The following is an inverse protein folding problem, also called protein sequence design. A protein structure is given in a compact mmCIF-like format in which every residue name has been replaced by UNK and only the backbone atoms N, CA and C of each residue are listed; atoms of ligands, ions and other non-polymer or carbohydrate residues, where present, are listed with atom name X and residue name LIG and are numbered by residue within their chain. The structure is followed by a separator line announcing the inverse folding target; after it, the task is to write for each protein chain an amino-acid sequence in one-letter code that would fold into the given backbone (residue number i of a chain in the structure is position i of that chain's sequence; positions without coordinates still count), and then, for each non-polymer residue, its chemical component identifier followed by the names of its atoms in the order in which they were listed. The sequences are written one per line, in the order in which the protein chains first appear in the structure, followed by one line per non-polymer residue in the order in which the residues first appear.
data_IF_154258122340
#
_entry.id   IF_154258122340
#
_cell.length_a   1.000
_cell.length_b   1.000
_cell.length_c   1.000
_cell.angle_alpha   90.00
_cell.angle_beta   90.00
_cell.angle_gamma   90.00
#
_symmetry.space_group_name_H-M   'P 1'
#
loop_
_entity.id
_entity.type
_entity.pdbx_description
1 polymer ?
#
# COMPACT_ATOMS: atom_id res chain seq x y z
N UNK A 1 4.24 2.31 -2.98
CA UNK A 1 3.85 3.43 -2.37
C UNK A 1 4.52 3.55 -0.74
N UNK A 2 5.69 3.11 -0.68
CA UNK A 2 6.37 2.68 0.82
C UNK A 2 6.13 4.44 0.97
N UNK A 3 6.49 5.53 0.62
CA UNK A 3 6.35 7.01 0.51
C UNK A 3 7.69 7.27 1.73
N UNK A 4 7.64 7.70 2.88
CA UNK A 4 8.64 8.17 3.81
C UNK A 4 9.23 6.53 3.95
N UNK A 5 8.54 5.53 4.24
CA UNK A 5 9.18 3.93 4.92
C UNK A 5 7.91 3.61 5.79
N UNK A 6 7.41 4.80 6.71
CA UNK A 6 6.60 4.44 7.64
C UNK A 6 5.98 3.37 8.14
N UNK A 7 5.71 2.47 7.22
CA UNK A 7 4.57 1.32 7.51
C UNK A 7 5.65 -0.09 7.27
N UNK A 8 6.75 0.30 6.45
CA UNK A 8 7.89 -0.87 6.29
C UNK A 8 8.59 -0.61 7.65
N UNK A 9 9.21 0.45 7.83
CA UNK A 9 10.18 0.27 8.88
C UNK A 9 9.40 -0.04 10.26
N UNK A 10 8.19 0.56 11.02
CA UNK A 10 7.47 -0.11 11.54
C UNK A 10 6.83 -1.26 11.63
N UNK A 11 6.60 -2.40 10.33
CA UNK A 11 6.82 -3.78 10.37
C UNK A 11 8.08 -4.23 10.72
N UNK A 12 9.10 -3.75 10.29
CA UNK A 12 10.55 -4.56 10.83
C UNK A 12 11.26 -3.99 12.45
N UNK A 13 10.63 -2.84 12.87
CA UNK A 13 10.73 -2.50 13.84
C UNK A 13 9.69 -3.79 14.77
N UNK A 14 8.43 -3.87 14.50
CA UNK A 14 8.00 -4.71 15.76
C UNK A 14 8.15 -6.41 15.57
N UNK A 15 8.84 -6.77 14.48
CA UNK A 15 8.68 -8.26 13.65
C UNK A 15 10.55 -8.67 14.04
N UNK A 16 10.74 -9.94 14.60
CA UNK A 16 11.83 -10.66 15.00
C UNK A 16 11.58 -11.31 13.59
N UNK A 17 12.98 -11.11 12.49
CA UNK A 17 13.56 -12.12 11.65
C UNK A 17 13.16 -11.69 10.12
N UNK A 18 12.73 -10.70 10.15
CA UNK A 18 11.63 -10.02 8.83
C UNK A 18 12.72 -9.28 7.99
N UNK A 19 12.70 -9.65 6.91
CA UNK A 19 12.87 -8.84 5.71
C UNK A 19 11.83 -7.75 5.06
N UNK A 20 12.56 -7.18 4.48
CA UNK A 20 11.24 -6.18 3.58
C UNK A 20 12.46 -4.91 2.69
N UNK A 21 11.21 -4.99 1.54
CA UNK A 21 11.49 -3.98 0.55
C UNK A 21 10.48 -2.91 0.65
N UNK A 22 10.81 -1.83 0.58
CA UNK A 22 9.94 -0.11 0.35
C UNK A 22 10.22 -0.03 -1.36
N UNK A 23 9.06 -0.43 -2.08
CA UNK A 23 8.41 0.65 -3.06
C UNK A 23 8.08 1.77 -3.40
N UNK A 24 8.65 2.71 -4.28
CA UNK A 24 8.02 3.95 -4.63
C UNK A 24 8.67 4.51 -6.22
N UNK A 25 7.51 5.36 -6.70
CA UNK A 25 8.21 5.40 -7.89
C UNK A 25 8.45 7.05 -7.56
N UNK A 26 8.49 7.92 -6.51
CA UNK A 26 9.70 8.69 -6.12
C UNK A 26 10.75 8.70 -5.66
N UNK A 27 11.86 9.04 -6.23
CA UNK A 27 13.40 8.43 -6.04
C UNK A 27 13.36 9.83 -4.36
N UNK A 28 13.00 11.01 -4.45
CA UNK A 28 12.65 11.63 -3.00
C UNK A 28 12.12 11.19 -1.99
N UNK A 29 10.72 10.28 -2.22
CA UNK A 29 10.18 9.50 -0.95
C UNK A 29 11.37 8.74 -0.35
N UNK A 30 11.58 7.79 -1.50
CA UNK A 30 12.71 6.95 -1.21
C UNK A 30 13.94 7.18 -0.15
N UNK A 31 14.76 8.47 -0.80
CA UNK A 31 15.55 9.52 0.08
C UNK A 31 15.06 9.36 1.59
N UNK A 32 13.98 10.03 1.79
CA UNK A 32 13.47 10.26 2.90
C UNK A 32 13.58 9.00 3.98
N UNK A 33 12.85 7.57 2.98
CA UNK A 33 12.80 6.19 3.99
C UNK A 33 14.26 5.64 4.28
N UNK A 34 15.19 5.88 3.38
CA UNK A 34 16.30 5.50 3.70
C UNK A 34 17.04 5.90 4.70
N UNK A 35 16.63 7.38 4.93
CA UNK A 35 16.97 8.26 6.10
C UNK A 35 16.28 8.33 7.35
N UNK A 36 14.89 7.51 7.30
CA UNK A 36 14.15 7.13 8.30
C UNK A 36 15.23 5.79 9.04
N UNK A 37 14.99 5.03 7.96
CA UNK A 37 16.02 3.69 7.77
C UNK A 37 16.61 3.84 8.84
N UNK A 38 18.21 4.41 8.52
CA UNK A 38 19.40 4.71 9.14
C UNK A 38 19.06 5.54 10.49
N UNK A 39 18.16 6.70 10.73
CA UNK A 39 17.90 6.95 11.74
C UNK A 39 17.30 6.22 13.12
N UNK A 40 16.38 5.15 12.69
CA UNK A 40 15.89 4.15 13.51
C UNK A 40 16.79 3.11 13.33
N UNK A 41 17.82 2.67 12.86
CA UNK A 41 18.95 2.23 12.94
C UNK A 41 18.60 0.49 12.08
N UNK A 42 17.22 0.44 11.79
CA UNK A 42 16.63 -0.64 10.70
C UNK A 42 17.12 -0.67 9.32
N UNK A 43 17.51 -2.38 9.20
CA UNK A 43 17.54 -2.46 7.89
C UNK A 43 16.45 -2.82 7.04
N UNK A 44 16.81 -2.29 5.89
CA UNK A 44 15.63 -2.13 4.76
C UNK A 44 16.16 -1.85 3.59
N UNK A 45 15.48 -2.50 2.57
CA UNK A 45 16.04 -2.25 1.06
C UNK A 45 14.73 -1.03 0.34
N UNK A 46 15.19 -0.53 -0.27
CA UNK A 46 14.52 0.45 -1.00
C UNK A 46 14.70 0.26 -2.38
N UNK A 47 13.85 0.49 -2.87
CA UNK A 47 13.48 0.36 -5.09
C UNK A 47 12.47 1.08 -5.34
N UNK A 48 12.98 1.95 -6.80
CA UNK A 48 12.91 2.90 -7.38
C UNK A 48 11.67 2.02 -8.30
N UNK A 49 10.49 1.70 -8.39
CA UNK A 49 9.42 0.94 -9.15
C UNK A 49 8.28 1.71 -9.34
N UNK A 50 7.59 1.51 -10.82
CA UNK A 50 6.45 2.04 -10.70
C UNK A 50 5.49 0.73 -10.16
N UNK A 51 5.19 0.11 -9.24
CA UNK A 51 4.38 -1.39 -8.59
C UNK A 51 5.72 -1.91 -8.67
N UNK A 52 5.20 -3.07 -9.41
CA UNK A 52 6.32 -4.28 -9.28
C UNK A 52 7.28 -4.31 -10.82
N UNK A 53 7.25 -3.39 -11.42
CA UNK A 53 7.78 -3.39 -12.21
C UNK A 53 9.27 -3.84 -12.34
N UNK A 54 9.96 -3.43 -11.45
CA UNK A 54 11.39 -4.01 -11.15
C UNK A 54 11.33 -5.15 -9.55
N UNK A 55 10.10 -5.27 -9.11
CA UNK A 55 10.44 -6.21 -8.08
C UNK A 55 10.49 -7.51 -8.45
N UNK A 56 11.08 -8.14 -7.54
CA UNK A 56 11.53 -9.42 -7.84
C UNK A 56 11.27 -10.74 -6.34
N UNK A 57 11.09 -11.77 -6.51
CA UNK A 57 10.80 -12.62 -5.77
C UNK A 57 9.35 -12.67 -5.32
N UNK A 58 9.31 -13.72 -4.33
CA UNK A 58 7.95 -13.86 -3.75
C UNK A 58 8.06 -13.59 -2.08
N UNK A 59 6.81 -12.77 -1.26
CA UNK A 59 6.78 -11.94 -0.23
C UNK A 59 5.62 -12.89 0.71
N UNK A 60 5.83 -12.99 1.83
CA UNK A 60 4.52 -13.38 2.97
C UNK A 60 3.47 -12.22 2.55
N UNK A 61 4.06 -10.91 2.91
CA UNK A 61 3.03 -9.87 2.94
C UNK A 61 3.28 -9.08 2.08
N UNK A 62 2.35 -8.52 1.52
CA UNK A 62 2.08 -7.26 0.91
C UNK A 62 1.58 -6.01 1.64
N UNK A 63 1.93 -4.95 1.60
CA UNK A 63 1.17 -3.78 2.21
C UNK A 63 1.05 -2.74 1.64
N UNK A 64 0.46 -1.75 1.24
CA UNK A 64 0.28 -0.49 0.41
C UNK A 64 -0.60 0.29 0.95
N UNK A 65 -0.34 1.97 1.06
CA UNK A 65 -1.32 3.05 1.22
C UNK A 65 -0.78 3.39 -0.25
N UNK A 66 -1.91 3.29 -1.10
CA UNK A 66 -1.47 3.61 -2.60
C UNK A 66 -2.79 5.05 -2.88
N UNK A 67 -2.26 6.10 -3.71
CA UNK A 67 -3.51 7.04 -3.78
C UNK A 67 -4.63 6.21 -4.21
N UNK A 68 -5.58 7.24 -3.33
CA UNK A 68 -7.20 6.32 -3.60
C UNK A 68 -7.75 7.60 -3.87
N UNK A 69 -7.74 9.08 -3.88
CA UNK A 69 -8.47 9.91 -3.85
C UNK A 69 -9.31 9.93 -5.31
N UNK A 70 -10.17 10.20 -5.62
CA UNK A 70 -11.11 10.43 -7.12
C UNK A 70 -10.59 11.96 -7.38
N UNK A 71 -9.75 12.03 -8.95
CA UNK A 71 -9.29 12.69 -9.40
C UNK A 71 -10.45 14.32 -9.42
N UNK A 72 -11.40 13.93 -9.46
CA UNK A 72 -12.57 14.97 -9.18
C UNK A 72 -12.77 16.09 -7.98
N UNK A 73 -12.40 15.37 -6.74
CA UNK A 73 -12.29 15.43 -5.73
C UNK A 73 -11.17 16.40 -4.98
N UNK A 74 -10.09 16.13 -5.47
CA UNK A 74 -8.43 16.78 -5.29
C UNK A 74 -8.50 18.17 -5.12
N UNK A 75 -9.20 18.98 -6.06
CA UNK A 75 -9.44 20.23 -6.19
C UNK A 75 -10.10 21.14 -5.11
N UNK A 76 -11.44 20.13 -4.20
CA UNK A 76 -11.98 20.76 -3.09
C UNK A 76 -11.48 19.57 -1.83
N UNK A 77 -10.37 19.29 -1.59
CA UNK A 77 -9.25 19.31 -0.65
C UNK A 77 -8.92 20.47 0.37
N UNK A 78 -8.81 20.16 1.45
CA UNK A 78 -8.25 21.42 2.15
C UNK A 78 -6.97 21.75 1.70
N UNK A 79 -6.65 22.77 1.75
CA UNK A 79 -5.35 23.80 1.14
C UNK A 79 -3.96 22.96 1.69
N UNK A 80 -4.20 22.51 2.89
CA UNK A 80 -2.73 21.78 3.80
C UNK A 80 -2.48 20.49 2.90
N UNK A 81 -3.59 20.01 2.70
CA UNK A 81 -3.38 18.47 1.41
C UNK A 81 -2.79 18.70 -0.15
N UNK A 82 -3.73 19.65 -0.49
CA UNK A 82 -3.65 20.21 -1.55
C UNK A 82 -2.21 20.64 -1.95
N UNK A 83 -1.89 21.65 -1.06
CA UNK A 83 -0.19 22.19 -1.14
C UNK A 83 0.89 21.33 -0.98
N UNK A 84 0.38 20.64 0.31
CA UNK A 84 2.04 19.89 0.90
C UNK A 84 1.82 18.72 0.55
N UNK A 85 1.19 17.55 -0.07
CA UNK A 85 1.47 16.52 -0.53
C UNK A 85 1.25 16.47 -2.08
N UNK A 86 2.12 15.75 -2.47
CA UNK A 86 2.23 15.46 -4.16
C UNK A 86 0.84 14.98 -5.04
N UNK A 87 1.05 15.53 -5.82
CA UNK A 87 -0.43 15.34 -6.26
C UNK A 87 -0.31 13.69 -6.71
N UNK A 88 0.74 12.92 -7.05
CA UNK A 88 0.60 11.50 -7.60
C UNK A 88 0.57 10.83 -6.22
N UNK A 89 0.37 10.90 -5.34
CA UNK A 89 0.60 10.62 -3.74
C UNK A 89 -1.27 10.51 -3.40
N UNK A 90 -2.14 11.47 -4.25
CA UNK A 90 -3.43 11.88 -3.88
C UNK A 90 -4.38 11.10 -5.42
N UNK A 91 -4.02 11.30 -6.33
CA UNK A 91 -5.07 10.62 -7.65
C UNK A 91 -5.09 8.83 -7.64
N UNK A 92 -5.90 8.76 -7.23
CA UNK A 92 -6.44 6.91 -7.58
C UNK A 92 -7.27 6.91 -9.03
N UNK A 93 -6.97 8.03 -9.50
CA UNK A 93 -7.62 7.87 -11.30
C UNK A 93 -9.27 8.62 -10.62
N UNK A 94 -10.26 7.98 -11.89
CA UNK A 94 -11.33 8.37 -12.03
C UNK A 94 -12.40 7.92 -11.06
N UNK A 95 -12.23 7.29 -10.53
CA UNK A 95 -13.11 6.45 -9.29
C UNK A 95 -12.18 6.06 -8.02
N UNK A 96 -10.85 6.33 -7.85
CA UNK A 96 -10.33 6.46 -6.75
C UNK A 96 -9.63 4.92 -6.76
N UNK A 97 -9.76 4.03 -7.37
CA UNK A 97 -9.66 2.78 -7.61
C UNK A 97 -8.23 1.93 -8.38
N UNK A 98 -8.28 3.24 -9.30
CA UNK A 98 -6.56 2.53 -10.00
C UNK A 98 -5.66 1.84 -9.51
N UNK A 99 -5.27 2.36 -8.55
CA UNK A 99 -4.30 1.71 -7.91
C UNK A 99 -4.44 0.16 -7.31
N UNK A 100 -5.98 0.18 -6.91
CA UNK A 100 -6.38 -1.09 -5.88
C UNK A 100 -6.22 -1.86 -7.31
N UNK A 101 -6.59 -1.92 -8.58
CA UNK A 101 -6.76 -3.11 -9.66
C UNK A 101 -5.81 -3.26 -10.33
N UNK A 102 -4.45 -2.26 -10.17
CA UNK A 102 -2.98 -2.56 -10.83
C UNK A 102 -2.62 -3.37 -9.57
N UNK A 103 -2.88 -3.05 -8.53
CA UNK A 103 -1.83 -3.72 -6.77
C UNK A 103 -2.46 -5.30 -7.04
N UNK A 104 -3.50 -5.22 -6.95
CA UNK A 104 -4.55 -6.73 -6.73
C UNK A 104 -4.38 -7.55 -7.74
N UNK A 105 -4.15 -7.27 -9.08
CA UNK A 105 -4.13 -7.69 -10.57
C UNK A 105 -2.62 -8.32 -10.38
N UNK A 106 -1.76 -7.74 -10.19
CA UNK A 106 -0.35 -8.43 -10.05
C UNK A 106 0.10 -8.94 -8.65
N UNK A 107 -0.95 -9.35 -7.78
CA UNK A 107 0.17 -9.49 -5.88
C UNK A 107 -0.12 -10.96 -6.72
N UNK A 108 -0.75 -11.54 -6.71
CA UNK A 108 -0.50 -13.39 -7.26
C UNK A 108 0.74 -13.86 -7.55
N UNK A 109 1.46 -13.00 -8.39
CA UNK A 109 3.17 -13.08 -9.06
C UNK A 109 3.96 -12.81 -8.03
N UNK A 110 3.68 -11.97 -7.45
CA UNK A 110 4.72 -11.57 -5.64
C UNK A 110 4.42 -11.79 -4.49
N UNK A 111 3.32 -12.60 -4.17
CA UNK A 111 2.75 -13.43 -3.16
C UNK A 111 3.14 -15.04 -2.68
N UNK A 112 3.57 -15.15 -1.81
CA UNK A 112 3.53 -16.69 -1.89
C UNK A 112 1.84 -17.02 -1.68
N UNK A 113 1.74 -18.89 -1.38
CA UNK A 113 0.72 -19.36 -1.36
C UNK A 113 0.42 -19.22 0.31
N UNK A 114 -0.79 -18.61 1.05
CA UNK A 114 -1.09 -18.39 2.07
C UNK A 114 -0.63 -16.82 2.41
N UNK A 115 -0.06 -16.29 1.68
CA UNK A 115 0.82 -15.05 1.79
C UNK A 115 -0.68 -13.72 1.90
N UNK A 116 -0.47 -12.60 2.57
CA UNK A 116 -1.13 -11.96 2.56
C UNK A 116 -1.56 -10.35 2.12
N UNK A 117 -2.53 -9.72 1.49
CA UNK A 117 -2.43 -8.48 1.60
C UNK A 117 -2.64 -7.55 2.05
N UNK A 118 -2.39 -6.31 2.35
CA UNK A 118 -2.87 -5.29 3.07
C UNK A 118 -3.37 -3.83 2.61
N UNK A 119 -4.08 -3.20 2.30
CA UNK A 119 -4.51 -2.12 1.95
C UNK A 119 -5.25 -1.26 2.52
N UNK A 120 -4.60 0.03 2.49
CA UNK A 120 -5.25 1.64 3.25
C UNK A 120 -6.30 1.83 2.32
N UNK A 121 -7.64 2.08 2.87
CA UNK A 121 -8.80 2.63 2.27
C UNK A 121 -8.87 3.94 2.51
N UNK A 122 -9.58 4.82 1.29
CA UNK A 122 -10.69 5.82 1.90
C UNK A 122 -11.87 5.01 2.49
N UNK A 123 -12.56 5.72 2.97
CA UNK A 123 -13.64 5.24 3.82
C UNK A 123 -14.68 4.49 3.94
N UNK A 124 -15.07 4.91 2.12
CA UNK A 124 -16.12 4.22 1.61
C UNK A 124 -15.88 3.52 0.61
N UNK A 125 -14.78 2.97 0.39
CA UNK A 125 -14.33 2.33 -0.02
C UNK A 125 -14.42 0.68 -0.22
N UNK A 126 -14.54 0.43 1.09
CA UNK A 126 -13.91 -0.82 2.00
C UNK A 126 -14.73 -2.04 0.75
N UNK A 127 -16.36 -1.53 -0.28
CA UNK A 127 -17.13 -2.59 -0.55
C UNK A 127 -16.14 -2.91 -1.86
N UNK A 128 -16.10 -1.84 -2.73
CA UNK A 128 -15.08 -2.45 -4.01
C UNK A 128 -14.34 -2.81 -3.88
N UNK A 129 -13.25 -2.36 -3.15
CA UNK A 129 -11.67 -3.02 -2.93
C UNK A 129 -12.03 -4.50 -2.24
N UNK A 130 -12.88 -5.17 -1.17
CA UNK A 130 -13.39 -6.08 -1.02
C UNK A 130 -13.63 -6.95 -2.36
N UNK A 131 -14.21 -6.30 -3.27
CA UNK A 131 -14.57 -7.31 -4.70
C UNK A 131 -13.83 -7.54 -5.48
N UNK A 132 -12.80 -6.51 -5.65
CA UNK A 132 -11.82 -6.75 -6.21
C UNK A 132 -10.70 -7.85 -5.76
N UNK A 133 -10.68 -7.99 -4.51
CA UNK A 133 -9.88 -8.75 -3.59
C UNK A 133 -10.44 -10.22 -4.08
N UNK A 134 -11.58 -10.31 -4.08
CA UNK A 134 -12.25 -11.71 -4.26
C UNK A 134 -12.57 -11.91 -5.80
N UNK A 135 -12.53 -11.28 -6.56
CA UNK A 135 -12.49 -11.36 -8.35
C UNK A 135 -11.44 -11.97 -7.80
N UNK A 136 -10.05 -11.43 -7.52
CA UNK A 136 -8.71 -11.53 -7.58
C UNK A 136 -7.84 -12.96 -7.25
N UNK A 137 -9.52 -13.93 -6.59
CA UNK A 137 -9.55 -15.02 -5.92
C UNK A 137 -8.98 -15.31 -5.01
N UNK A 138 -8.41 -14.04 -3.61
CA UNK A 138 -8.14 -13.92 -2.37
C UNK A 138 -9.58 -14.22 -1.69
N UNK A 139 -9.15 -15.09 -0.07
CA UNK A 139 -9.89 -15.57 0.22
C UNK A 139 -9.43 -14.73 2.04
N UNK A 140 -10.16 -15.39 3.28
CA UNK A 140 -10.77 -14.75 4.24
C UNK A 140 -10.31 -12.62 4.47
N UNK A 141 -11.11 -12.12 3.49
CA UNK A 141 -10.83 -10.82 3.45
C UNK A 141 -11.76 -10.58 4.75
N UNK A 142 -11.24 -9.34 4.87
CA UNK A 142 -11.66 -8.45 5.94
C UNK A 142 -11.43 -7.19 6.11
N UNK A 143 -12.35 -6.14 6.66
CA UNK A 143 -11.92 -4.92 7.36
C UNK A 143 -11.84 -4.45 8.27
N UNK A 144 -10.90 -4.03 8.34
CA UNK A 144 -10.33 -3.04 9.65
C UNK A 144 -10.70 -1.53 9.77
N UNK A 145 -11.49 -0.95 10.87
CA UNK A 145 -11.65 0.21 11.21
C UNK A 145 -10.52 1.05 11.81
N UNK A 146 -10.54 2.43 11.68
CA UNK A 146 -9.35 3.07 12.63
C UNK A 146 -10.33 3.44 13.69
N UNK A 147 -10.19 4.86 14.88
CA UNK A 147 -10.28 4.63 15.78
C UNK A 147 -12.14 5.81 16.19
N UNK A 148 -11.46 5.98 14.77
CA UNK A 148 -12.53 7.13 14.46
C UNK A 148 -14.58 5.99 13.81
N UNK A 149 -13.70 4.84 13.73
CA UNK A 149 -15.02 4.12 13.49
C UNK A 149 -15.08 3.71 11.88
N UNK A 150 -14.50 4.14 10.89
CA UNK A 150 -14.59 4.64 10.09
C UNK A 150 -13.20 3.57 9.06
N UNK A 151 -13.93 2.54 8.08
CA UNK A 151 -13.75 1.41 7.44
C UNK A 151 -11.84 2.67 6.92
N UNK A 152 -11.27 1.39 7.33
CA UNK A 152 -9.45 1.75 7.03
C UNK A 152 -8.74 0.87 6.20
N UNK A 153 -8.44 -0.53 6.53
CA UNK A 153 -7.51 -1.05 6.06
C UNK A 153 -8.34 -2.19 5.11
N UNK A 154 -8.20 -2.92 4.22
CA UNK A 154 -8.55 -4.17 3.97
C UNK A 154 -7.47 -5.35 3.60
N UNK A 155 -7.96 -6.17 4.38
CA UNK A 155 -6.82 -7.24 3.53
C UNK A 155 -7.49 -8.74 2.95
N UNK A 156 -6.60 -9.42 2.88
CA UNK A 156 -7.28 -10.72 2.23
C UNK A 156 -5.92 -11.79 1.81
N UNK A 157 -6.02 -12.80 1.76
CA UNK A 157 -5.34 -14.08 1.99
C UNK A 157 -4.88 -14.99 0.81
N UNK A 158 -3.74 -15.04 -0.16
CA UNK A 158 -3.69 -15.86 -1.28
C UNK A 158 -3.62 -17.19 -0.49
N UNK A 159 -4.85 -17.98 -0.85
CA UNK A 159 -5.45 -19.59 -1.01
C UNK A 159 -3.78 -20.20 -0.95
N UNK A 160 -3.97 -21.39 -0.13
CA UNK A 160 -2.56 -22.15 0.14
C UNK A 160 -2.64 -23.30 -1.01
N UNK A 161 -4.08 -23.81 -1.78
CA UNK A 161 -4.73 -24.83 -2.44
C UNK A 161 -5.05 -23.90 -4.01
#
# INVERSE_FOLDING_TARGET
CTGSGCILLSLLHYSNDCEGVGVDISQEALQVAAQNAELLGIKADFLKSDLYEKVTGKFDLLVSNPPYIERKVIPTLMEEVREYDPYIALDGGEDGLDFYRRIIGGAQDYLKRGGQILMEIGSGQAKAVSELLREAGFKEIDVCRDFAGLDRVVSGRLPIL
#
